data_IF_389808128779
#
_entry.id   IF_389808128779
#
_cell.length_a   1.000
_cell.length_b   1.000
_cell.length_c   1.000
_cell.angle_alpha   90.00
_cell.angle_beta   90.00
_cell.angle_gamma   90.00
#
_symmetry.space_group_name_H-M   'P 1'
#
loop_
_entity.id
_entity.type
_entity.pdbx_description
1 polymer ?
#
# COMPACT_ATOMS: atom_id res chain seq x y z
N UNK A 1 -24.93 41.70 -8.04
CA UNK A 1 -24.08 42.39 -6.84
C UNK A 1 -22.60 40.86 -7.47
N UNK A 2 -22.00 41.60 -7.35
CA UNK A 2 -20.37 40.42 -7.44
C UNK A 2 -19.95 39.77 -5.78
N UNK A 3 -20.45 38.98 -5.77
CA UNK A 3 -19.77 37.92 -4.78
C UNK A 3 -18.01 37.84 -4.87
N UNK A 4 -17.62 38.29 -3.63
CA UNK A 4 -16.57 38.54 -3.11
C UNK A 4 -15.27 37.45 -3.19
N UNK A 5 -15.24 36.28 -3.59
CA UNK A 5 -14.47 34.99 -4.14
C UNK A 5 -15.08 34.76 -5.41
N UNK A 6 -13.90 34.75 -6.11
CA UNK A 6 -14.00 34.70 -7.65
C UNK A 6 -13.78 33.01 -7.78
N UNK A 7 -14.26 32.35 -7.24
CA UNK A 7 -13.84 30.54 -7.89
C UNK A 7 -15.13 30.04 -8.17
N UNK A 8 -15.23 29.38 -9.76
CA UNK A 8 -16.00 28.87 -10.56
C UNK A 8 -16.55 28.00 -9.25
N UNK A 9 -17.79 27.31 -9.20
CA UNK A 9 -17.46 25.89 -9.14
C UNK A 9 -17.33 24.76 -10.12
N UNK A 10 -16.15 24.88 -10.58
CA UNK A 10 -15.39 23.76 -11.16
C UNK A 10 -14.62 22.99 -10.29
N UNK A 11 -14.51 22.92 -8.84
CA UNK A 11 -13.77 22.65 -8.01
C UNK A 11 -13.73 21.00 -7.63
N UNK A 12 -14.99 20.48 -7.95
CA UNK A 12 -15.14 18.84 -7.45
C UNK A 12 -14.21 18.17 -9.12
N UNK A 13 -14.33 19.11 -10.34
CA UNK A 13 -13.86 18.56 -11.56
C UNK A 13 -11.97 19.18 -11.55
N UNK A 14 -11.90 19.50 -10.77
CA UNK A 14 -9.98 20.63 -10.67
C UNK A 14 -9.51 19.43 -9.84
N UNK A 15 -10.49 18.87 -8.57
CA UNK A 15 -10.06 18.13 -7.18
C UNK A 15 -9.55 16.68 -8.26
N UNK A 16 -10.61 16.09 -9.06
CA UNK A 16 -10.86 15.28 -9.86
C UNK A 16 -9.89 14.67 -10.53
N UNK A 17 -9.31 15.84 -11.45
CA UNK A 17 -8.39 15.51 -12.16
C UNK A 17 -6.97 15.79 -11.81
N UNK A 18 -6.73 16.68 -10.50
CA UNK A 18 -5.79 16.49 -9.46
C UNK A 18 -5.39 15.29 -8.99
N UNK A 19 -6.39 14.04 -8.15
CA UNK A 19 -6.35 13.40 -7.77
C UNK A 19 -6.37 12.22 -8.99
N UNK A 20 -6.76 12.27 -9.97
CA UNK A 20 -6.20 10.93 -10.93
C UNK A 20 -4.98 11.28 -11.77
N UNK A 21 -4.14 12.33 -11.44
CA UNK A 21 -2.99 12.63 -11.85
C UNK A 21 -1.69 12.01 -10.62
N UNK A 22 -2.96 11.98 -9.29
CA UNK A 22 -1.71 11.17 -8.25
C UNK A 22 -1.77 10.12 -8.39
N UNK A 23 -2.87 9.40 -8.75
CA UNK A 23 -3.16 8.06 -8.14
C UNK A 23 -2.57 6.58 -9.14
N UNK A 24 -2.37 7.04 -9.84
CA UNK A 24 -1.65 6.01 -10.92
C UNK A 24 -0.01 5.98 -11.97
N UNK A 25 0.76 5.56 -10.54
CA UNK A 25 2.07 4.93 -11.25
C UNK A 25 2.34 3.83 -10.66
N UNK A 26 2.72 2.76 -11.52
CA UNK A 26 3.32 1.40 -11.06
C UNK A 26 4.32 1.51 -10.44
N UNK A 27 5.36 2.38 -10.67
CA UNK A 27 6.80 2.42 -10.06
C UNK A 27 6.96 3.80 -9.13
N UNK A 28 5.97 4.20 -8.65
CA UNK A 28 6.55 5.14 -6.81
C UNK A 28 6.49 6.64 -7.07
N UNK A 29 5.80 6.94 -6.10
CA UNK A 29 5.61 8.28 -5.20
C UNK A 29 5.13 9.42 -6.01
N UNK A 30 4.39 10.16 -5.62
CA UNK A 30 3.81 11.53 -5.86
C UNK A 30 4.92 12.58 -5.49
N UNK A 31 5.80 13.07 -6.10
CA UNK A 31 7.18 14.18 -5.81
C UNK A 31 6.66 15.64 -5.70
N UNK A 32 4.75 15.83 -5.30
CA UNK A 32 4.85 17.24 -4.80
C UNK A 32 4.07 17.46 -4.06
N UNK A 33 4.01 17.95 -2.59
CA UNK A 33 2.98 18.22 -1.69
C UNK A 33 2.67 19.80 -1.68
N UNK A 34 1.80 20.42 -2.32
CA UNK A 34 1.77 22.19 -2.17
C UNK A 34 1.10 22.29 -1.23
N UNK A 35 1.97 22.84 -0.03
CA UNK A 35 1.63 23.55 1.20
C UNK A 35 0.44 24.10 0.88
N UNK A 36 -0.89 24.00 1.90
CA UNK A 36 -2.18 24.89 2.65
C UNK A 36 -1.56 25.33 3.69
N UNK A 37 -1.02 26.57 3.80
CA UNK A 37 -0.86 27.30 4.83
C UNK A 37 -2.07 27.39 5.38
N UNK A 38 -2.27 26.57 7.02
CA UNK A 38 -3.35 27.13 8.07
C UNK A 38 -2.87 27.53 9.27
N UNK A 39 -3.02 29.13 9.72
CA UNK A 39 -2.49 29.98 11.01
C UNK A 39 -2.89 28.95 12.20
N UNK A 40 -1.19 29.08 12.51
CA UNK A 40 -0.97 28.10 13.56
C UNK A 40 -2.02 27.41 15.04
N UNK A 41 -3.01 27.94 15.11
CA UNK A 41 -3.94 27.83 16.04
C UNK A 41 -5.30 27.61 16.38
N UNK A 42 -5.63 26.84 15.55
CA UNK A 42 -7.30 25.93 16.05
C UNK A 42 -6.90 24.59 15.72
N UNK A 43 -6.82 23.90 16.92
CA UNK A 43 -6.49 22.39 17.11
C UNK A 43 -7.89 21.74 17.03
N UNK A 44 -9.01 22.54 17.23
CA UNK A 44 -10.23 22.09 17.14
C UNK A 44 -11.20 22.40 16.02
N UNK A 45 -10.57 22.75 15.16
CA UNK A 45 -11.38 22.57 13.53
C UNK A 45 -11.65 20.86 13.14
N UNK A 46 -12.81 20.75 13.51
CA UNK A 46 -13.49 19.31 13.05
C UNK A 46 -12.61 19.33 11.30
N UNK A 47 -12.43 19.85 10.57
CA UNK A 47 -11.62 19.84 8.96
C UNK A 47 -10.05 19.02 9.23
N UNK A 48 -9.26 19.54 10.26
CA UNK A 48 -7.81 18.22 10.74
C UNK A 48 -8.44 17.53 11.10
N UNK A 49 -9.24 17.38 11.69
CA UNK A 49 -9.92 15.89 12.75
C UNK A 49 -10.03 15.08 11.83
N UNK A 50 -11.54 15.83 10.72
CA UNK A 50 -11.67 14.31 9.91
C UNK A 50 -10.65 13.81 8.99
N UNK A 51 -9.94 15.08 8.74
CA UNK A 51 -8.41 14.56 7.70
C UNK A 51 -7.99 13.64 8.11
N UNK A 52 -7.54 14.01 9.70
CA UNK A 52 -6.46 12.91 10.41
C UNK A 52 -6.76 11.51 10.94
N UNK A 53 -8.31 11.44 10.92
CA UNK A 53 -8.97 10.27 11.06
C UNK A 53 -9.07 9.66 10.03
N UNK A 54 -9.46 10.29 8.54
CA UNK A 54 -8.83 9.33 7.12
C UNK A 54 -8.01 9.74 6.65
N UNK A 55 -6.88 10.22 7.07
CA UNK A 55 -5.49 10.01 7.15
C UNK A 55 -4.92 8.74 7.92
N UNK A 56 -5.57 7.55 7.88
CA UNK A 56 -4.91 6.08 8.54
C UNK A 56 -3.32 6.07 8.31
N UNK A 57 -2.49 6.94 9.22
CA UNK A 57 -1.43 6.76 9.32
C UNK A 57 -0.64 5.70 10.35
N UNK A 58 -1.41 5.05 10.87
CA UNK A 58 -1.27 3.66 11.40
C UNK A 58 -1.28 2.26 10.83
N UNK A 59 -1.69 1.98 9.58
CA UNK A 59 -1.47 0.70 8.85
C UNK A 59 -0.24 0.47 8.52
N UNK A 60 0.80 1.52 8.31
CA UNK A 60 2.24 1.29 7.85
C UNK A 60 3.14 0.36 8.57
N UNK A 61 2.64 0.62 9.65
CA UNK A 61 3.59 -0.51 10.82
C UNK A 61 3.12 -1.54 10.82
N UNK A 62 2.33 -1.78 9.98
CA UNK A 62 2.12 -3.66 10.28
C UNK A 62 3.11 -4.45 10.38
N UNK A 63 4.26 -4.03 8.97
CA UNK A 63 5.11 -5.02 8.75
C UNK A 63 6.03 -5.06 9.55
N UNK A 64 6.68 -4.09 9.72
CA UNK A 64 8.16 -4.35 11.66
C UNK A 64 7.59 -4.87 12.39
N UNK A 65 5.96 -4.16 12.94
CA UNK A 65 5.36 -4.63 14.00
C UNK A 65 4.99 -6.25 13.96
N UNK A 66 4.33 -6.75 12.84
CA UNK A 66 4.07 -8.59 12.59
C UNK A 66 5.74 -9.21 12.63
N UNK A 67 6.75 -8.52 12.33
CA UNK A 67 8.01 -9.30 12.35
C UNK A 67 8.45 -9.58 13.46
N UNK A 68 8.26 -8.28 14.36
CA UNK A 68 8.64 -8.37 15.98
C UNK A 68 10.15 -7.34 16.09
N UNK A 69 9.98 -5.91 15.09
CA UNK A 69 10.93 -5.25 14.84
C UNK A 69 10.50 -4.13 15.20
N UNK A 70 10.78 -3.64 16.39
CA UNK A 70 10.41 -2.01 16.76
C UNK A 70 10.56 -1.05 15.57
N UNK A 71 9.95 -0.14 15.27
CA UNK A 71 10.20 0.99 14.56
C UNK A 71 11.38 1.59 14.18
N UNK A 72 11.92 2.10 15.69
CA UNK A 72 13.09 2.84 15.98
C UNK A 72 14.47 1.88 16.00
N UNK A 73 14.21 0.91 15.84
CA UNK A 73 15.41 -0.08 16.21
C UNK A 73 15.13 -0.86 14.70
N UNK A 74 14.21 -0.23 13.46
CA UNK A 74 14.49 -0.68 12.16
C UNK A 74 15.63 0.08 11.50
N UNK A 75 16.10 1.00 11.43
CA UNK A 75 17.14 1.57 10.99
C UNK A 75 17.89 1.32 11.12
N UNK A 76 18.57 1.10 12.61
CA UNK A 76 19.50 0.78 13.49
C UNK A 76 20.19 -0.73 13.00
N UNK A 77 19.13 -1.28 12.67
CA UNK A 77 19.76 -2.63 12.45
C UNK A 77 19.93 -2.62 10.69
N UNK A 78 19.71 -1.54 10.08
CA UNK A 78 20.37 -1.61 8.13
C UNK A 78 18.47 -1.90 7.79
N UNK A 79 17.51 -1.97 8.27
CA UNK A 79 16.44 -2.36 7.20
C UNK A 79 15.47 -0.67 7.33
N UNK A 80 15.43 -0.48 5.88
CA UNK A 80 14.82 1.10 5.48
C UNK A 80 13.24 1.02 5.50
N UNK A 81 13.11 1.81 6.38
CA UNK A 81 11.59 2.31 6.51
C UNK A 81 10.86 3.55 6.33
N UNK A 82 10.26 2.79 5.27
CA UNK A 82 8.91 4.15 4.66
C UNK A 82 7.57 4.15 5.24
N UNK A 83 7.74 4.75 5.69
CA UNK A 83 6.02 5.71 6.65
C UNK A 83 5.10 5.97 5.64
N UNK A 84 5.01 6.04 4.64
CA UNK A 84 4.27 6.42 3.35
C UNK A 84 3.58 5.44 2.75
N UNK A 85 4.45 4.32 2.32
CA UNK A 85 3.97 3.02 1.73
C UNK A 85 2.62 2.47 2.65
N UNK A 86 1.48 2.17 2.30
CA UNK A 86 0.24 1.11 2.69
C UNK A 86 0.41 -0.36 1.85
N UNK A 87 -0.38 -1.38 2.90
CA UNK A 87 -0.58 -2.73 2.12
C UNK A 87 -1.84 -2.74 1.53
N UNK A 88 -2.24 -2.94 0.57
CA UNK A 88 -3.38 -3.35 0.22
C UNK A 88 -3.90 -4.98 -0.28
N UNK A 89 -2.85 -5.30 0.05
CA UNK A 89 -3.14 -6.85 0.21
C UNK A 89 -2.83 -7.76 1.11
N UNK A 90 -3.46 -8.51 1.49
CA UNK A 90 -2.55 -9.40 2.65
C UNK A 90 -1.38 -10.43 2.15
N UNK A 91 -1.18 -10.83 0.93
CA UNK A 91 -0.35 -11.77 0.22
C UNK A 91 1.45 -10.83 0.36
N UNK A 92 1.09 -9.77 -0.44
CA UNK A 92 1.96 -8.34 -0.08
C UNK A 92 2.30 -8.35 1.18
N UNK A 93 1.38 -8.32 2.30
CA UNK A 93 1.69 -8.18 3.64
C UNK A 93 2.90 -9.24 4.53
N UNK A 94 2.42 -10.56 3.97
CA UNK A 94 2.91 -11.92 4.64
C UNK A 94 4.05 -11.68 3.70
N UNK A 95 4.38 -11.93 2.47
CA UNK A 95 5.52 -12.36 1.63
C UNK A 95 6.30 -11.15 2.30
N UNK A 96 6.44 -9.48 2.80
CA UNK A 96 7.36 -9.40 3.50
C UNK A 96 7.43 -9.24 4.85
N UNK A 97 6.83 -9.67 5.69
CA UNK A 97 6.94 -10.37 7.03
C UNK A 97 7.69 -10.99 7.22
N UNK A 98 7.20 -12.34 5.81
CA UNK A 98 8.35 -13.48 6.20
C UNK A 98 10.01 -13.02 5.59
N UNK A 99 10.11 -12.22 4.60
CA UNK A 99 11.34 -11.68 4.26
C UNK A 99 12.12 -10.58 5.06
N UNK A 100 11.34 -9.84 6.08
CA UNK A 100 12.39 -9.90 7.45
C UNK A 100 12.67 -10.05 8.70
N UNK A 101 11.58 -11.67 8.73
CA UNK A 101 12.04 -12.88 9.71
C UNK A 101 12.88 -13.36 9.22
N UNK A 102 12.76 -13.54 7.97
CA UNK A 102 14.38 -14.65 7.33
C UNK A 102 15.60 -13.37 7.76
N UNK A 103 14.91 -12.08 7.21
CA UNK A 103 16.47 -11.24 7.31
C UNK A 103 17.09 -11.11 9.01
N UNK A 104 15.99 -11.31 9.53
CA UNK A 104 16.91 -10.91 11.72
C UNK A 104 16.99 -12.48 11.95
N UNK A 105 16.75 -13.59 11.61
CA UNK A 105 17.58 -14.86 11.54
C UNK A 105 19.05 -14.68 10.65
N UNK A 106 18.93 -13.92 10.01
CA UNK A 106 20.74 -14.08 9.24
C UNK A 106 21.36 -13.04 9.62
N UNK A 107 20.64 -11.88 10.68
CA UNK A 107 21.21 -11.03 10.60
C UNK A 107 22.28 -10.71 12.03
N UNK A 108 23.49 -10.92 12.00
CA UNK A 108 24.92 -10.73 13.08
C UNK A 108 24.93 -9.78 13.21
N UNK A 109 24.55 -9.68 14.97
CA UNK A 109 24.67 -8.23 15.91
C UNK A 109 25.40 -8.20 16.49
N UNK A 110 26.63 -7.32 16.08
CA UNK A 110 27.90 -7.08 16.79
C UNK A 110 27.19 -6.26 18.05
N UNK A 111 28.05 -6.54 18.75
CA UNK A 111 28.10 -5.73 20.10
C UNK A 111 28.63 -4.30 20.49
N UNK A 112 28.16 -3.48 20.64
CA UNK A 112 28.71 -2.27 21.03
C UNK A 112 29.86 -1.53 21.83
N UNK A 113 29.77 -2.91 22.78
CA UNK A 113 31.12 -2.68 23.21
C UNK A 113 31.62 -4.49 23.29
N UNK A 114 32.82 -4.84 22.36
CA UNK A 114 33.64 -6.14 22.54
C UNK A 114 33.74 -6.73 23.56
N UNK A 115 33.74 -6.24 24.90
CA UNK A 115 33.44 -7.25 25.62
C UNK A 115 31.94 -7.26 26.90
N UNK A 116 31.45 -6.87 26.04
CA UNK A 116 29.95 -6.26 27.24
C UNK A 116 28.43 -6.62 26.25
N UNK A 117 28.18 -8.02 25.90
CA UNK A 117 26.81 -8.82 25.26
C UNK A 117 25.87 -8.12 26.13
N UNK A 118 25.11 -7.66 25.22
CA UNK A 118 23.62 -7.81 25.59
C UNK A 118 22.47 -8.11 24.87
N UNK A 119 21.39 -7.96 25.65
CA UNK A 119 20.07 -8.49 24.74
C UNK A 119 20.35 -8.38 23.62
N UNK A 120 19.99 -8.93 22.00
CA UNK A 120 19.99 -9.06 20.89
C UNK A 120 21.61 -9.15 20.19
N UNK A 121 22.39 -9.37 20.87
CA UNK A 121 24.06 -9.19 20.52
C UNK A 121 23.81 -10.31 19.69
N UNK A 122 24.85 -10.92 18.57
CA UNK A 122 25.19 -12.31 18.39
C UNK A 122 26.40 -13.15 19.30
N UNK A 123 25.83 -14.49 19.10
CA UNK A 123 27.23 -15.63 19.43
C UNK A 123 28.47 -15.57 19.46
N UNK A 124 29.89 -14.79 20.39
CA UNK A 124 31.16 -15.37 19.78
C UNK A 124 31.28 -15.76 18.81
N UNK A 125 30.64 -17.20 18.36
CA UNK A 125 31.13 -18.15 17.26
C UNK A 125 30.47 -17.58 15.75
N UNK A 126 29.61 -17.22 16.10
CA UNK A 126 28.54 -16.25 15.07
C UNK A 126 29.19 -15.16 14.43
N UNK A 127 29.44 -14.40 15.18
CA UNK A 127 30.81 -12.87 14.96
C UNK A 127 32.04 -13.40 14.21
N UNK A 128 32.54 -14.73 14.36
CA UNK A 128 33.74 -15.23 14.33
C UNK A 128 33.77 -15.60 12.44
N UNK A 129 32.39 -16.38 12.07
CA UNK A 129 32.20 -16.59 10.57
C UNK A 129 31.51 -15.27 10.07
N UNK A 130 31.21 -14.38 10.53
CA UNK A 130 30.46 -13.68 9.84
C UNK A 130 31.23 -12.91 8.89
N UNK A 131 30.99 -12.84 7.83
CA UNK A 131 31.98 -11.73 6.30
C UNK A 131 30.98 -11.22 6.10
N UNK A 132 31.22 -10.13 5.43
CA UNK A 132 30.52 -9.24 4.08
C UNK A 132 30.30 -10.16 2.99
N UNK A 133 28.64 -10.01 3.13
CA UNK A 133 28.05 -10.47 1.87
C UNK A 133 28.59 -9.13 0.36
N UNK A 134 28.96 -9.45 -0.64
CA UNK A 134 29.10 -8.90 -1.77
C UNK A 134 27.74 -8.74 -2.79
N UNK A 135 27.02 -7.47 -3.43
CA UNK A 135 26.40 -7.79 -3.95
C UNK A 135 24.70 -7.31 -3.32
N UNK A 136 23.72 -7.38 -4.10
CA UNK A 136 22.30 -7.31 -3.66
C UNK A 136 21.83 -8.28 -2.65
N UNK A 137 21.77 -7.67 -1.27
CA UNK A 137 21.21 -9.14 -0.04
C UNK A 137 20.07 -9.05 -0.54
N UNK A 138 19.52 -10.65 -0.61
CA UNK A 138 18.07 -10.93 -0.69
C UNK A 138 17.36 -10.45 -2.06
N UNK A 139 17.24 -10.34 -2.87
CA UNK A 139 16.83 -9.82 -4.30
C UNK A 139 15.69 -11.03 -4.23
N UNK A 140 14.87 -10.24 -4.65
CA UNK A 140 13.68 -10.92 -5.28
C UNK A 140 13.19 -11.11 -6.48
N UNK A 141 13.21 -12.55 -6.71
CA UNK A 141 12.88 -13.23 -7.85
C UNK A 141 11.77 -13.48 -8.34
N UNK A 142 11.88 -12.52 -9.47
CA UNK A 142 10.41 -13.10 -9.88
C UNK A 142 9.98 -14.51 -9.87
N UNK A 143 9.33 -15.19 -9.32
CA UNK A 143 8.72 -16.72 -9.39
C UNK A 143 7.48 -16.06 -10.74
N UNK A 144 7.87 -17.38 -11.82
CA UNK A 144 7.26 -17.79 -12.71
C UNK A 144 5.95 -18.41 -12.08
N UNK A 145 4.78 -18.12 -12.22
CA UNK A 145 4.08 -19.31 -11.81
C UNK A 145 4.11 -20.88 -12.76
N UNK A 146 4.29 -21.96 -12.05
CA UNK A 146 4.38 -23.07 -12.91
C UNK A 146 2.59 -23.33 -13.56
N UNK A 147 2.86 -23.60 -14.63
CA UNK A 147 1.36 -23.94 -15.00
C UNK A 147 1.69 -25.23 -15.04
N UNK A 148 0.79 -26.26 -14.42
CA UNK A 148 0.89 -27.53 -14.37
C UNK A 148 -0.26 -27.84 -16.18
N UNK A 149 0.17 -29.19 -16.51
CA UNK A 149 -0.76 -29.16 -17.42
C UNK A 149 -2.23 -29.76 -17.55
N UNK A 150 -3.05 -29.41 -17.06
CA UNK A 150 -4.25 -29.84 -16.69
C UNK A 150 -5.56 -30.30 -17.96
N UNK A 151 -5.91 -31.63 -17.46
CA UNK A 151 -7.01 -31.94 -18.50
C UNK A 151 -8.36 -30.98 -18.83
N UNK A 152 -8.11 -30.76 -19.96
CA UNK A 152 -8.92 -29.47 -20.61
C UNK A 152 -10.54 -30.11 -20.08
N UNK A 153 -11.13 -29.44 -18.83
CA UNK A 153 -12.38 -29.76 -18.77
C UNK A 153 -13.90 -29.20 -19.57
N UNK A 154 -14.66 -29.83 -19.59
CA UNK A 154 -16.23 -29.29 -20.26
C UNK A 154 -16.56 -27.99 -20.17
N UNK A 155 -16.26 -27.33 -18.98
CA UNK A 155 -16.23 -25.93 -18.59
C UNK A 155 -15.56 -25.27 -19.59
N UNK A 156 -14.22 -25.71 -19.19
CA UNK A 156 -13.69 -24.74 -20.35
C UNK A 156 -13.58 -24.99 -21.78
N UNK A 157 -14.31 -25.31 -22.15
CA UNK A 157 -14.95 -25.88 -23.52
C UNK A 157 -16.11 -25.02 -23.57
N UNK A 158 -16.92 -25.02 -23.03
CA UNK A 158 -18.17 -23.84 -22.95
C UNK A 158 -18.11 -22.45 -23.02
N UNK A 159 -16.97 -22.29 -22.07
CA UNK A 159 -16.49 -20.86 -21.83
C UNK A 159 -15.58 -20.14 -22.85
N UNK A 160 -16.60 -19.12 -23.56
CA UNK A 160 -16.69 -18.54 -24.51
C UNK A 160 -16.01 -16.93 -23.92
N UNK A 161 -14.56 -16.97 -23.88
CA UNK A 161 -13.53 -16.35 -23.44
C UNK A 161 -13.85 -14.78 -23.85
N UNK A 162 -13.74 -14.61 -25.43
CA UNK A 162 -13.77 -13.26 -26.14
C UNK A 162 -15.53 -12.78 -26.17
N UNK A 163 -16.89 -13.64 -25.37
CA UNK A 163 -17.96 -12.72 -25.18
C UNK A 163 -18.00 -12.39 -23.70
N UNK A 164 -17.28 -13.24 -22.76
CA UNK A 164 -17.33 -12.86 -21.29
C UNK A 164 -16.76 -11.27 -21.44
N UNK A 165 -15.48 -11.38 -22.14
CA UNK A 165 -14.73 -10.03 -21.60
C UNK A 165 -15.66 -8.48 -22.64
N UNK A 166 -16.10 -9.19 -23.80
CA UNK A 166 -16.72 -8.04 -24.09
C UNK A 166 -18.16 -7.58 -23.22
N UNK A 167 -18.81 -8.84 -22.51
CA UNK A 167 -19.94 -8.48 -21.77
C UNK A 167 -19.47 -7.64 -20.53
N UNK A 168 -18.35 -8.01 -19.32
CA UNK A 168 -17.63 -7.37 -18.93
C UNK A 168 -17.07 -6.08 -19.00
N UNK A 169 -16.82 -5.52 -20.11
CA UNK A 169 -16.73 -4.07 -20.61
C UNK A 169 -17.95 -3.20 -20.56
N UNK A 170 -19.14 -3.96 -21.15
CA UNK A 170 -20.61 -3.40 -21.49
C UNK A 170 -20.98 -3.28 -20.14
N UNK A 171 -20.77 -4.29 -19.37
CA UNK A 171 -21.29 -4.15 -17.70
C UNK A 171 -20.65 -2.71 -17.03
N UNK A 172 -19.19 -2.83 -17.09
CA UNK A 172 -18.73 -1.81 -16.22
C UNK A 172 -19.07 -0.31 -16.79
N UNK A 173 -18.77 -0.48 -18.32
CA UNK A 173 -19.74 0.85 -19.30
C UNK A 173 -21.06 1.55 -18.63
N UNK A 174 -21.98 0.36 -18.36
CA UNK A 174 -22.98 0.93 -18.09
C UNK A 174 -23.63 0.58 -16.60
N UNK A 175 -23.16 0.73 -15.85
CA UNK A 175 -22.96 -0.07 -13.76
C UNK A 175 -23.83 1.54 -13.95
N UNK A 176 -23.39 2.16 -14.15
CA UNK A 176 -23.45 3.66 -13.37
C UNK A 176 -25.38 4.33 -14.19
N UNK A 177 -25.73 4.32 -15.41
CA UNK A 177 -26.74 3.80 -16.38
C UNK A 177 -28.22 2.64 -15.48
N UNK A 178 -27.51 1.59 -15.73
CA UNK A 178 -28.23 0.82 -14.83
C UNK A 178 -29.01 1.02 -12.77
N UNK A 179 -27.49 1.38 -12.44
CA UNK A 179 -27.94 1.57 -10.90
C UNK A 179 -28.67 3.00 -11.10
N UNK A 180 -28.52 3.68 -11.99
CA UNK A 180 -29.92 5.28 -12.19
C UNK A 180 -31.11 4.62 -12.74
N UNK A 181 -30.89 3.45 -13.52
CA UNK A 181 -32.45 2.90 -13.97
C UNK A 181 -32.91 2.34 -12.64
N UNK A 182 -32.34 1.36 -11.98
CA UNK A 182 -33.03 1.07 -10.72
C UNK A 182 -33.09 1.60 -9.78
N UNK A 183 -32.83 2.67 -9.30
CA UNK A 183 -32.84 3.85 -8.59
C UNK A 183 -34.38 4.36 -8.89
N UNK A 184 -34.35 4.42 -9.78
CA UNK A 184 -35.40 5.43 -10.41
C UNK A 184 -36.93 4.49 -10.09
N UNK A 185 -36.78 2.92 -10.95
CA UNK A 185 -37.76 2.20 -10.60
C UNK A 185 -38.13 1.73 -9.47
N UNK A 186 -37.06 1.97 -7.96
CA UNK A 186 -37.41 1.68 -7.09
C UNK A 186 -38.13 3.09 -6.33
N UNK A 187 -37.96 4.12 -6.86
CA UNK A 187 -38.62 5.40 -6.40
C UNK A 187 -40.19 5.40 -6.96
N UNK A 188 -40.00 4.84 -8.36
CA UNK A 188 -41.73 4.97 -9.04
C UNK A 188 -42.63 3.94 -8.60
N UNK A 189 -41.76 2.65 -7.56
CA UNK A 189 -42.86 1.30 -7.01
C UNK A 189 -42.99 2.19 -5.57
N UNK A 190 -42.66 2.94 -4.96
CA UNK A 190 -42.57 3.67 -4.03
C UNK A 190 -43.92 4.82 -3.66
N UNK A 191 -43.94 5.61 -4.62
CA UNK A 191 -44.76 6.13 -5.08
C UNK A 191 -46.26 6.14 -5.23
#
# INVERSE_FOLDING_TARGET
MPSAVGYQPTLSTEMGSLQERITSTKEGSITSIQAVYVPADDLTDPAPATTFAHLDATTVLSMPKAAGIPKKLAPTIGVSVDHRRKNRSLEGLQSNVQRLKTYKAKLVVFPRRARKFKAGDSAPEELATATQVQGPYMPIAPEKPTVELVKVTQDMKSFKAYDKLRIERVNERHFGARMKKAAEAEKEEKK
#
